data_IF_211190640758
#
_entry.id   IF_211190640758
#
_cell.length_a   1.000
_cell.length_b   1.000
_cell.length_c   1.000
_cell.angle_alpha   90.00
_cell.angle_beta   90.00
_cell.angle_gamma   90.00
#
_symmetry.space_group_name_H-M   'P 1'
#
loop_
_entity.id
_entity.type
_entity.pdbx_description
1 polymer ?
#
# COMPACT_ATOMS: atom_id res chain seq x y z
N UNK A 1 -64.47 -45.90 -8.49
CA UNK A 1 -64.59 -44.41 -7.98
C UNK A 1 -64.43 -44.64 -6.97
N UNK A 2 -63.23 -44.01 -6.12
CA UNK A 2 -62.67 -44.06 -5.00
C UNK A 2 -61.95 -42.36 -4.78
N UNK A 3 -62.96 -41.17 -4.39
CA UNK A 3 -62.33 -39.38 -3.98
C UNK A 3 -61.77 -40.23 -2.60
N UNK A 4 -60.25 -39.16 -2.56
CA UNK A 4 -59.21 -39.42 -1.33
C UNK A 4 -59.79 -37.68 -0.74
N UNK A 5 -59.81 -37.16 -0.52
CA UNK A 5 -59.43 -36.17 0.61
C UNK A 5 -57.77 -36.05 0.93
N UNK A 6 -57.46 -35.41 0.44
CA UNK A 6 -55.75 -34.98 0.89
C UNK A 6 -55.91 -33.47 1.78
N UNK A 7 -56.37 -33.44 3.23
CA UNK A 7 -56.01 -32.35 3.79
C UNK A 7 -54.42 -32.39 4.27
N UNK A 8 -53.95 -31.55 4.17
CA UNK A 8 -52.56 -30.95 4.56
C UNK A 8 -52.43 -29.99 5.27
N UNK A 9 -52.05 -29.98 6.53
CA UNK A 9 -52.03 -28.85 7.23
C UNK A 9 -50.82 -28.54 7.42
N UNK A 10 -51.33 -27.03 7.09
CA UNK A 10 -50.64 -24.87 6.58
C UNK A 10 -49.52 -25.15 8.03
N UNK A 11 -49.32 -25.97 9.13
CA UNK A 11 -48.82 -24.94 10.34
C UNK A 11 -47.65 -25.16 10.45
N UNK A 12 -46.95 -26.05 10.02
CA UNK A 12 -45.20 -25.84 10.57
C UNK A 12 -44.82 -24.84 9.36
N UNK A 13 -45.21 -24.39 8.91
CA UNK A 13 -44.16 -23.00 7.88
C UNK A 13 -44.23 -21.83 8.74
N UNK A 14 -45.11 -21.37 9.66
CA UNK A 14 -44.99 -20.12 10.39
C UNK A 14 -44.05 -19.98 11.60
N UNK A 15 -43.73 -21.30 12.27
CA UNK A 15 -43.06 -21.65 13.46
C UNK A 15 -41.78 -21.13 12.75
N UNK A 16 -41.16 -21.28 11.35
CA UNK A 16 -39.60 -21.50 10.83
C UNK A 16 -39.25 -20.14 10.59
N UNK A 17 -40.44 -19.18 10.46
CA UNK A 17 -40.14 -17.53 9.92
C UNK A 17 -39.88 -17.09 10.93
N UNK A 18 -40.33 -17.25 12.37
CA UNK A 18 -40.01 -16.19 13.43
C UNK A 18 -38.73 -16.84 14.21
N UNK A 19 -38.04 -18.15 13.80
CA UNK A 19 -36.53 -18.32 14.19
C UNK A 19 -35.74 -17.50 13.38
N UNK A 20 -35.68 -16.76 12.62
CA UNK A 20 -34.79 -15.82 11.48
C UNK A 20 -34.56 -14.84 11.83
N UNK A 21 -35.29 -14.01 13.33
CA UNK A 21 -34.85 -12.36 13.78
C UNK A 21 -34.56 -12.60 15.06
N UNK A 22 -33.75 -13.50 15.36
CA UNK A 22 -33.30 -13.46 17.02
C UNK A 22 -31.85 -13.72 16.42
N UNK A 23 -31.00 -13.18 15.50
CA UNK A 23 -29.81 -13.99 15.74
C UNK A 23 -29.01 -12.44 16.35
N UNK A 24 -28.70 -12.31 17.59
CA UNK A 24 -27.97 -11.18 18.32
C UNK A 24 -26.84 -11.25 17.73
N UNK A 25 -26.36 -9.99 16.56
CA UNK A 25 -25.42 -9.49 15.66
C UNK A 25 -24.64 -9.87 17.39
N UNK A 26 -23.25 -10.37 17.54
CA UNK A 26 -22.48 -10.87 18.07
C UNK A 26 -21.76 -10.15 17.15
N UNK A 27 -21.35 -8.71 17.84
CA UNK A 27 -20.42 -8.01 16.96
C UNK A 27 -19.11 -8.21 17.15
N UNK A 28 -18.79 -9.51 16.96
CA UNK A 28 -17.15 -10.17 16.97
C UNK A 28 -16.41 -8.85 16.27
N UNK A 29 -15.09 -7.93 17.14
CA UNK A 29 -14.35 -7.39 16.44
C UNK A 29 -14.33 -8.10 15.01
N UNK A 30 -14.52 -7.12 13.86
CA UNK A 30 -14.06 -7.52 12.69
C UNK A 30 -12.31 -8.03 12.60
N UNK A 31 -12.06 -8.67 12.65
CA UNK A 31 -10.22 -9.00 12.87
C UNK A 31 -10.12 -8.38 11.38
N UNK A 32 -8.83 -8.07 11.49
CA UNK A 32 -8.01 -7.27 10.41
C UNK A 32 -7.72 -8.26 9.10
N UNK A 33 -8.14 -9.40 8.99
CA UNK A 33 -7.48 -10.59 8.20
C UNK A 33 -9.42 -10.43 7.42
N UNK A 34 -10.21 -10.29 7.78
CA UNK A 34 -11.65 -10.37 7.46
C UNK A 34 -11.88 -8.84 6.33
N UNK A 35 -11.13 -7.82 7.18
CA UNK A 35 -11.12 -6.64 6.33
C UNK A 35 -10.41 -6.94 5.24
N UNK A 36 -8.84 -7.73 5.05
CA UNK A 36 -8.64 -8.08 3.53
C UNK A 36 -8.55 -8.66 2.91
N UNK A 37 -9.60 -9.27 3.51
CA UNK A 37 -10.78 -10.70 2.29
C UNK A 37 -11.48 -9.99 1.55
N UNK A 38 -12.32 -8.73 2.65
CA UNK A 38 -13.01 -7.90 1.82
C UNK A 38 -12.63 -6.79 0.99
N UNK A 39 -11.66 -6.48 1.06
CA UNK A 39 -10.77 -5.65 0.08
C UNK A 39 -10.37 -6.34 -1.60
N UNK A 40 -9.86 -7.28 -1.25
CA UNK A 40 -9.25 -8.67 -2.04
C UNK A 40 -10.62 -8.90 -3.04
N UNK A 41 -12.20 -8.35 -2.58
CA UNK A 41 -13.07 -9.03 -3.21
C UNK A 41 -13.87 -7.97 -3.43
N UNK A 42 -13.77 -6.73 -3.09
CA UNK A 42 -14.37 -5.21 -3.32
C UNK A 42 -13.77 -4.34 -3.88
N UNK A 43 -12.49 -4.40 -4.05
CA UNK A 43 -11.25 -3.33 -4.04
C UNK A 43 -11.37 -3.24 -5.80
N UNK A 44 -12.29 -2.38 -6.52
CA UNK A 44 -12.35 -2.04 -8.03
C UNK A 44 -10.98 -1.44 -8.94
N UNK A 45 -9.41 -1.37 -8.05
CA UNK A 45 -8.22 -1.14 -8.59
C UNK A 45 -7.86 -2.47 -8.68
N UNK A 46 -8.15 -4.10 -7.79
CA UNK A 46 -7.88 -5.14 -7.35
C UNK A 46 -8.15 -5.62 -8.86
N UNK A 47 -9.36 -5.51 -8.54
CA UNK A 47 -10.98 -6.42 -9.38
C UNK A 47 -10.24 -5.99 -11.03
N UNK A 48 -9.96 -4.73 -11.11
CA UNK A 48 -9.66 -4.02 -12.70
C UNK A 48 -7.96 -5.16 -12.92
N UNK A 49 -7.25 -5.04 -12.27
CA UNK A 49 -5.86 -5.74 -12.53
C UNK A 49 -6.32 -7.33 -12.92
N UNK A 50 -7.55 -8.22 -11.65
CA UNK A 50 -7.64 -9.32 -12.53
C UNK A 50 -8.65 -9.62 -13.49
N UNK A 51 -9.24 -8.43 -13.84
CA UNK A 51 -9.75 -8.29 -15.40
C UNK A 51 -8.57 -8.05 -16.86
N UNK A 52 -7.55 -7.54 -16.33
CA UNK A 52 -6.39 -7.57 -17.49
C UNK A 52 -6.09 -8.51 -17.28
N UNK A 53 -5.54 -9.71 -16.56
CA UNK A 53 -4.84 -11.09 -16.45
C UNK A 53 -5.96 -11.57 -17.14
N UNK A 54 -7.63 -11.64 -17.05
CA UNK A 54 -8.19 -12.58 -17.59
C UNK A 54 -8.05 -12.51 -19.11
N UNK A 55 -8.19 -10.90 -19.43
CA UNK A 55 -8.21 -10.49 -21.00
C UNK A 55 -6.63 -10.80 -21.51
N UNK A 56 -5.60 -11.07 -21.01
CA UNK A 56 -4.29 -11.93 -21.55
C UNK A 56 -4.59 -13.15 -21.82
N UNK A 57 -5.06 -13.73 -20.51
CA UNK A 57 -5.21 -15.02 -20.69
C UNK A 57 -5.89 -15.90 -22.24
N UNK A 58 -7.43 -15.02 -22.34
CA UNK A 58 -8.05 -14.96 -23.69
C UNK A 58 -7.11 -14.89 -25.12
N UNK A 59 -6.58 -14.01 -25.07
CA UNK A 59 -4.98 -13.68 -26.05
C UNK A 59 -4.39 -15.31 -26.51
N UNK A 60 -4.22 -15.70 -25.36
CA UNK A 60 -3.97 -17.34 -25.95
C UNK A 60 -4.72 -18.20 -26.60
N UNK A 61 -6.16 -17.90 -26.40
CA UNK A 61 -7.29 -18.85 -27.20
C UNK A 61 -7.01 -17.93 -28.44
N UNK A 62 -6.84 -16.46 -29.14
CA UNK A 62 -6.93 -16.13 -30.03
C UNK A 62 -6.23 -16.29 -31.21
N UNK A 63 -4.75 -16.77 -30.80
CA UNK A 63 -3.70 -17.78 -31.60
C UNK A 63 -4.52 -19.21 -32.84
N UNK A 64 -4.69 -18.22 -33.41
CA UNK A 64 -5.02 -19.23 -34.79
C UNK A 64 -4.64 -19.09 -35.87
N UNK A 65 -4.96 -19.81 -37.22
CA UNK A 65 -4.68 -19.59 -38.06
C UNK A 65 -5.21 -18.47 -38.91
N UNK A 66 -4.64 -17.74 -39.54
CA UNK A 66 -5.07 -15.87 -40.45
C UNK A 66 -6.49 -16.74 -41.20
N UNK A 67 -7.12 -16.19 -40.85
CA UNK A 67 -8.86 -15.55 -41.69
C UNK A 67 -8.11 -16.56 -42.98
N UNK A 68 -9.33 -17.09 -43.50
CA UNK A 68 -9.49 -17.42 -45.04
C UNK A 68 -9.73 -16.04 -45.90
N UNK A 69 -9.08 -16.08 -46.91
CA UNK A 69 -9.27 -14.62 -47.66
C UNK A 69 -10.64 -15.10 -48.82
N UNK A 70 -11.27 -14.33 -48.87
CA UNK A 70 -12.20 -14.76 -50.05
C UNK A 70 -12.63 -12.90 -51.40
N UNK A 71 -12.13 -13.40 -52.30
CA UNK A 71 -12.51 -12.42 -53.33
C UNK A 71 -13.35 -12.38 -54.56
N UNK A 72 -14.18 -11.65 -55.04
CA UNK A 72 -15.34 -11.52 -55.78
C UNK A 72 -14.88 -10.22 -56.71
N UNK A 73 -14.45 -10.96 -57.61
CA UNK A 73 -14.23 -9.68 -59.33
C UNK A 73 -15.45 -9.75 -60.04
N UNK A 74 -16.19 -8.24 -60.38
CA UNK A 74 -17.06 -8.78 -61.50
C UNK A 74 -16.49 -7.95 -62.47
N UNK A 75 -16.95 -8.18 -63.83
CA UNK A 75 -16.35 -7.44 -64.84
C UNK A 75 -17.60 -6.76 -65.22
N UNK A 76 -17.26 -5.21 -65.34
CA UNK A 76 -18.11 -4.69 -65.90
C UNK A 76 -18.22 -4.47 -66.64
N UNK A 77 -16.88 -4.50 -67.84
CA UNK A 77 -16.99 -4.60 -68.87
C UNK A 77 -16.01 -6.02 -69.23
N UNK A 78 -17.14 -7.19 -69.98
CA UNK A 78 -16.31 -8.69 -69.99
C UNK A 78 -15.41 -8.87 -70.98
N UNK A 79 -14.61 -9.27 -70.53
CA UNK A 79 -13.19 -9.86 -71.30
C UNK A 79 -13.01 -10.96 -71.96
N UNK A 80 -12.95 -10.86 -73.30
CA UNK A 80 -13.20 -12.25 -74.37
C UNK A 80 -12.07 -12.94 -73.94
N UNK A 81 -12.04 -14.14 -74.10
CA UNK A 81 -11.12 -14.75 -73.69
C UNK A 81 -11.41 -16.02 -74.35
N UNK A 82 -10.57 -17.19 -74.89
CA UNK A 82 -10.59 -18.44 -75.61
C UNK A 82 -11.59 -19.52 -74.80
N UNK A 83 -11.75 -19.34 -73.62
CA UNK A 83 -13.04 -20.30 -72.93
C UNK A 83 -14.33 -20.02 -73.06
N UNK A 84 -14.26 -18.33 -73.66
CA UNK A 84 -15.69 -17.66 -73.41
C UNK A 84 -15.29 -16.26 -72.69
N UNK A 85 -16.66 -15.54 -72.33
CA UNK A 85 -16.61 -13.95 -71.87
C UNK A 85 -16.64 -14.04 -70.85
N UNK A 86 -15.88 -13.50 -69.80
CA UNK A 86 -15.42 -14.06 -68.15
C UNK A 86 -16.34 -12.88 -67.52
N UNK A 87 -17.27 -13.38 -66.98
CA UNK A 87 -18.16 -12.41 -66.47
C UNK A 87 -17.88 -12.35 -64.59
N UNK A 88 -17.18 -13.28 -63.76
CA UNK A 88 -16.74 -12.92 -62.64
C UNK A 88 -15.17 -13.87 -62.22
N UNK A 89 -15.13 -13.74 -61.00
CA UNK A 89 -13.82 -14.15 -60.69
C UNK A 89 -14.18 -14.24 -58.88
N UNK A 90 -13.60 -15.69 -58.53
CA UNK A 90 -14.48 -15.62 -57.41
C UNK A 90 -13.10 -16.35 -56.56
N UNK A 91 -12.08 -15.95 -55.78
CA UNK A 91 -11.28 -16.28 -55.02
C UNK A 91 -11.42 -16.62 -53.69
N UNK A 92 -10.92 -18.05 -53.19
CA UNK A 92 -10.81 -18.34 -51.47
C UNK A 92 -9.37 -18.89 -51.43
N UNK A 93 -8.92 -18.20 -50.23
CA UNK A 93 -7.42 -18.42 -50.21
C UNK A 93 -7.03 -18.35 -48.80
N UNK A 94 -6.14 -19.07 -48.62
CA UNK A 94 -6.31 -19.72 -46.77
C UNK A 94 -4.21 -19.87 -47.10
N UNK A 95 -3.84 -18.86 -46.16
CA UNK A 95 -2.71 -18.70 -45.80
C UNK A 95 -2.56 -19.90 -44.63
N UNK A 96 -1.26 -20.14 -44.43
CA UNK A 96 -0.51 -21.11 -43.48
C UNK A 96 0.76 -20.83 -43.20
N UNK A 97 1.16 -20.02 -41.93
CA UNK A 97 2.13 -19.75 -41.39
C UNK A 97 3.53 -21.06 -41.49
N UNK A 98 4.70 -20.85 -41.16
CA UNK A 98 5.45 -21.70 -41.41
C UNK A 98 5.08 -22.85 -40.13
N UNK A 99 5.67 -23.94 -40.12
CA UNK A 99 5.62 -24.61 -38.76
C UNK A 99 6.10 -24.19 -37.57
N UNK A 100 4.96 -24.50 -36.61
CA UNK A 100 5.69 -23.68 -35.39
C UNK A 100 5.51 -22.86 -34.86
N UNK A 101 4.73 -21.91 -36.15
CA UNK A 101 4.61 -20.46 -35.85
C UNK A 101 3.60 -20.58 -34.74
N UNK A 102 2.69 -20.87 -34.71
CA UNK A 102 0.90 -21.12 -34.12
C UNK A 102 1.33 -21.06 -32.71
N UNK A 103 2.15 -22.24 -32.53
CA UNK A 103 2.88 -22.95 -31.43
C UNK A 103 3.34 -21.68 -30.52
N UNK A 104 4.43 -21.51 -31.14
CA UNK A 104 5.43 -20.75 -30.94
C UNK A 104 4.68 -18.92 -30.63
N UNK A 105 3.69 -18.62 -31.01
CA UNK A 105 2.96 -17.56 -30.55
C UNK A 105 2.04 -17.89 -29.68
N UNK A 106 1.42 -18.84 -29.38
CA UNK A 106 1.01 -19.46 -28.22
C UNK A 106 1.36 -19.52 -26.97
N UNK A 107 2.77 -19.92 -27.15
CA UNK A 107 3.57 -20.10 -25.92
C UNK A 107 3.40 -18.68 -25.68
N UNK A 108 4.49 -17.35 -26.35
CA UNK A 108 4.54 -16.27 -26.11
C UNK A 108 3.14 -15.66 -25.41
N UNK A 109 1.99 -15.80 -26.10
CA UNK A 109 0.88 -15.26 -25.49
C UNK A 109 0.62 -16.05 -24.09
N UNK A 110 0.87 -16.92 -23.78
CA UNK A 110 0.60 -17.53 -22.85
C UNK A 110 1.97 -17.09 -21.75
N UNK A 111 3.03 -16.74 -21.75
CA UNK A 111 4.05 -16.25 -21.09
C UNK A 111 3.54 -14.65 -20.65
N UNK A 112 2.83 -14.03 -22.05
CA UNK A 112 2.69 -13.02 -21.31
C UNK A 112 1.95 -12.79 -20.59
N UNK A 113 0.21 -13.82 -20.75
CA UNK A 113 -0.68 -14.08 -19.35
C UNK A 113 -0.59 -14.22 -17.91
N UNK A 114 1.41 -15.24 -18.17
CA UNK A 114 1.96 -15.18 -16.98
C UNK A 114 2.51 -13.75 -16.35
N UNK A 115 3.02 -12.92 -17.03
CA UNK A 115 3.31 -11.40 -16.65
C UNK A 115 1.94 -11.09 -16.20
N UNK A 116 0.84 -10.54 -16.94
CA UNK A 116 -0.43 -9.98 -15.96
C UNK A 116 -0.63 -10.63 -14.62
N UNK A 117 -0.76 -11.68 -15.01
CA UNK A 117 -0.62 -12.65 -13.93
C UNK A 117 -0.30 -11.96 -12.22
N UNK A 118 1.31 -12.11 -12.67
CA UNK A 118 2.09 -11.35 -11.13
C UNK A 118 2.22 -10.16 -10.94
N UNK A 119 1.47 -9.41 -11.94
CA UNK A 119 1.27 -7.93 -11.94
C UNK A 119 -0.01 -7.49 -10.95
N UNK A 120 -0.73 -8.77 -11.47
CA UNK A 120 -2.31 -8.50 -10.24
C UNK A 120 -1.78 -9.38 -9.00
N UNK A 121 -0.97 -10.06 -8.83
CA UNK A 121 -0.17 -10.36 -7.28
C UNK A 121 0.33 -9.60 -6.98
N UNK A 122 1.09 -8.79 -7.51
CA UNK A 122 1.60 -7.27 -6.91
C UNK A 122 1.04 -6.63 -6.87
N UNK A 123 -0.07 -6.00 -7.33
CA UNK A 123 -1.30 -5.15 -7.12
C UNK A 123 -1.56 -6.19 -5.38
N UNK A 124 -1.87 -6.81 -5.77
CA UNK A 124 -3.10 -7.31 -4.37
C UNK A 124 -1.75 -7.37 -3.28
N UNK A 125 -0.65 -7.40 -3.40
CA UNK A 125 0.04 -7.44 -2.24
C UNK A 125 0.12 -5.82 -1.99
N UNK A 126 0.48 -4.83 -2.11
CA UNK A 126 0.16 -3.43 -2.14
C UNK A 126 -1.06 -2.74 -1.59
N UNK A 127 -1.86 -3.70 -2.02
CA UNK A 127 -3.16 -3.25 -1.60
C UNK A 127 -3.21 -4.13 -0.09
N UNK A 128 -2.41 -5.30 -0.14
CA UNK A 128 -2.71 -5.59 1.65
C UNK A 128 -1.91 -4.92 2.89
N UNK A 129 -0.99 -4.34 1.94
CA UNK A 129 -0.07 -3.56 2.86
C UNK A 129 -0.32 -2.19 2.80
N UNK A 130 -1.03 -1.38 2.30
CA UNK A 130 -1.73 -0.24 2.09
C UNK A 130 -2.75 -0.33 3.28
N UNK A 131 -3.93 -1.10 2.85
CA UNK A 131 -4.40 -1.41 4.36
C UNK A 131 -4.40 -1.69 5.95
N UNK A 132 -3.15 -2.50 5.67
CA UNK A 132 -2.36 -3.25 7.05
C UNK A 132 -1.72 -1.51 7.70
N UNK A 133 -1.06 -0.85 6.69
CA UNK A 133 -0.52 0.37 6.85
C UNK A 133 -1.86 1.53 7.77
N UNK A 134 -2.67 1.54 7.14
CA UNK A 134 -4.20 2.42 7.43
C UNK A 134 -4.76 2.03 8.71
N UNK A 135 -4.52 0.59 8.86
CA UNK A 135 -5.21 0.29 10.36
C UNK A 135 -4.58 0.35 10.97
N UNK A 136 -3.13 0.41 11.20
CA UNK A 136 -1.78 0.70 12.20
C UNK A 136 -2.05 2.20 12.89
N UNK A 137 -2.23 2.90 11.54
CA UNK A 137 -2.68 4.43 12.09
C UNK A 137 -3.65 4.91 12.13
N UNK A 138 -4.88 4.07 12.56
CA UNK A 138 -6.01 4.00 13.17
C UNK A 138 -5.58 3.72 14.45
N UNK A 139 -5.04 2.53 14.44
CA UNK A 139 -4.29 2.45 16.20
C UNK A 139 -3.75 3.19 16.72
N UNK A 140 -2.81 3.70 16.22
CA UNK A 140 -1.90 4.87 16.81
C UNK A 140 -2.96 6.11 17.31
N UNK A 141 -3.92 6.38 16.56
CA UNK A 141 -4.29 7.22 16.68
C UNK A 141 -5.76 7.40 17.95
N UNK A 142 -5.77 5.85 17.60
CA UNK A 142 -7.15 5.28 19.08
C UNK A 142 -6.13 5.54 20.23
N UNK A 143 -4.93 4.93 20.04
CA UNK A 143 -4.30 4.75 21.17
C UNK A 143 -3.97 6.39 21.67
N UNK A 144 -3.23 7.27 20.76
CA UNK A 144 -2.82 8.30 21.33
C UNK A 144 -4.28 9.09 22.23
N UNK A 145 -5.46 9.12 21.37
CA UNK A 145 -6.63 9.68 21.75
C UNK A 145 -7.09 9.01 23.62
N UNK A 146 -6.47 7.66 23.56
CA UNK A 146 -6.84 6.92 24.82
C UNK A 146 -5.99 7.70 25.82
N UNK A 147 -4.69 8.05 25.63
CA UNK A 147 -3.26 8.61 26.29
C UNK A 147 -4.11 10.01 26.47
N UNK A 148 -4.44 10.85 25.79
CA UNK A 148 -4.55 12.33 25.61
C UNK A 148 -5.80 12.60 26.84
N UNK A 149 -6.45 11.44 26.80
CA UNK A 149 -7.77 12.00 27.52
C UNK A 149 -7.53 11.43 29.00
N UNK A 150 -7.03 10.09 29.44
CA UNK A 150 -6.59 9.61 30.53
C UNK A 150 -5.81 10.74 31.14
N UNK A 151 -4.49 11.41 30.54
CA UNK A 151 -3.99 12.52 31.02
C UNK A 151 -4.56 14.02 31.38
N UNK A 152 -5.89 14.01 30.12
CA UNK A 152 -6.45 15.43 30.73
C UNK A 152 -7.31 14.92 31.55
N UNK A 153 -8.04 13.99 32.48
CA UNK A 153 -8.49 13.56 33.80
C UNK A 153 -7.57 13.90 34.88
N UNK A 154 -5.98 13.46 34.87
CA UNK A 154 -4.94 13.55 35.42
C UNK A 154 -4.67 15.57 35.88
N UNK A 155 -5.05 15.85 34.62
CA UNK A 155 -4.77 17.53 35.01
C UNK A 155 -5.90 17.92 35.65
N UNK A 156 -7.07 17.65 35.63
CA UNK A 156 -8.15 18.38 36.11
C UNK A 156 -7.90 17.81 37.49
N UNK A 157 -8.01 16.83 37.78
CA UNK A 157 -7.56 16.13 39.09
C UNK A 157 -6.37 17.23 39.76
N UNK A 158 -5.48 17.61 39.02
CA UNK A 158 -4.33 18.20 39.36
C UNK A 158 -5.25 20.09 39.62
N UNK A 159 -5.50 20.73 38.46
CA UNK A 159 -6.43 22.18 39.14
C UNK A 159 -7.33 22.17 40.27
N UNK A 160 -8.34 20.92 40.18
CA UNK A 160 -8.55 20.94 41.78
C UNK A 160 -8.25 21.03 42.92
N UNK A 161 -6.65 20.55 42.91
CA UNK A 161 -6.17 20.25 44.15
C UNK A 161 -5.30 21.76 44.56
N UNK A 162 -4.75 22.45 43.35
CA UNK A 162 -4.57 23.72 42.96
C UNK A 162 -5.31 24.53 43.30
N UNK A 163 -6.16 24.27 43.28
CA UNK A 163 -7.75 25.40 43.49
C UNK A 163 -7.82 25.40 45.11
N UNK A 164 -7.75 24.33 45.80
CA UNK A 164 -7.43 24.05 47.24
C UNK A 164 -6.79 24.66 47.80
N UNK A 165 -5.28 24.31 47.25
CA UNK A 165 -4.15 24.84 48.08
C UNK A 165 -4.36 26.25 47.98
N UNK A 166 -5.01 27.09 46.73
CA UNK A 166 -4.89 28.50 46.43
C UNK A 166 -5.98 28.95 47.48
N UNK A 167 -7.07 28.39 47.88
CA UNK A 167 -8.25 28.92 48.56
C UNK A 167 -7.96 28.71 50.15
N UNK A 168 -7.02 27.59 50.03
CA UNK A 168 -6.70 27.21 52.21
C UNK A 168 -4.98 28.40 52.29
N UNK A 169 -4.13 28.60 51.27
CA UNK A 169 -3.39 29.90 51.39
C UNK A 169 -3.94 31.08 51.67
N UNK A 170 -4.74 31.43 51.90
CA UNK A 170 -5.54 33.00 51.67
C UNK A 170 -5.45 32.98 52.64
N UNK A 171 -5.62 32.76 54.02
CA UNK A 171 -5.29 32.39 55.25
C UNK A 171 -4.35 33.44 55.75
N UNK A 172 -4.54 34.94 56.29
CA UNK A 172 -3.46 35.48 56.64
C UNK A 172 -3.21 34.94 58.08
N UNK A 173 -2.14 34.39 58.44
CA UNK A 173 -0.98 34.43 59.93
C UNK A 173 -0.41 34.93 59.56
N UNK A 174 -0.62 36.23 59.47
CA UNK A 174 0.21 37.37 60.40
C UNK A 174 0.88 37.10 62.07
N UNK A 175 1.85 36.28 62.12
CA UNK A 175 2.62 36.20 63.19
C UNK A 175 4.28 37.39 62.69
N UNK A 176 4.29 38.61 63.70
CA UNK A 176 5.20 39.45 64.00
C UNK A 176 6.36 38.54 64.26
N UNK A 177 7.73 38.43 63.46
CA UNK A 177 8.98 38.13 63.64
C UNK A 177 9.31 39.27 63.95
N UNK A 178 10.24 39.78 65.21
CA UNK A 178 10.85 40.73 65.38
C UNK A 178 12.15 41.23 64.79
N UNK A 179 12.85 42.23 64.60
CA UNK A 179 13.88 42.87 63.42
C UNK A 179 15.05 42.41 64.95
N UNK A 180 15.84 41.63 64.27
CA UNK A 180 17.20 41.87 64.67
C UNK A 180 17.96 42.85 63.43
N UNK A 181 18.57 43.54 63.82
CA UNK A 181 19.44 44.41 63.02
C UNK A 181 21.07 44.15 62.79
N UNK A 182 21.42 43.64 62.20
CA UNK A 182 22.84 43.24 61.73
C UNK A 182 23.50 44.55 60.79
N UNK A 183 24.23 44.86 61.54
CA UNK A 183 24.99 45.94 60.87
C UNK A 183 26.46 45.71 59.43
N UNK A 184 26.14 46.68 58.72
CA UNK A 184 27.37 46.99 57.54
C UNK A 184 28.68 46.23 57.72
N UNK A 185 29.43 45.66 57.36
CA UNK A 185 30.37 45.86 56.74
C UNK A 185 31.13 46.15 55.01
N UNK A 186 31.59 47.67 54.67
CA UNK A 186 31.76 47.14 53.83
C UNK A 186 33.86 46.79 53.93
N UNK A 187 33.85 46.02 52.65
CA UNK A 187 35.48 46.17 52.41
C UNK A 187 35.50 46.36 50.66
N UNK A 188 35.76 47.07 49.78
CA UNK A 188 36.65 47.51 49.05
C UNK A 188 37.99 47.29 48.75
N UNK A 189 38.20 46.36 47.51
CA UNK A 189 39.50 46.64 46.69
C UNK A 189 39.26 45.70 45.19
N UNK A 190 39.22 46.50 44.27
CA UNK A 190 40.09 47.18 43.22
C UNK A 190 41.23 45.93 42.98
N UNK A 191 40.97 46.25 41.02
CA UNK A 191 42.21 46.51 40.32
C UNK A 191 43.02 45.46 39.64
N UNK A 192 42.24 45.01 38.48
CA UNK A 192 43.43 45.96 37.08
C UNK A 192 44.12 44.82 36.52
N UNK A 193 44.16 44.86 35.19
CA UNK A 193 44.41 44.25 33.96
C UNK A 193 44.56 43.25 33.51
N UNK A 194 44.54 43.28 31.83
CA UNK A 194 44.39 44.15 30.66
C UNK A 194 44.77 43.21 29.29
N UNK A 195 44.36 43.37 28.20
CA UNK A 195 45.44 43.48 27.37
C UNK A 195 45.08 42.07 26.56
N UNK A 196 43.91 41.69 25.60
CA UNK A 196 44.53 41.76 23.71
C UNK A 196 45.02 40.87 22.77
N UNK A 197 44.02 40.77 22.04
CA UNK A 197 44.60 41.05 20.67
C UNK A 197 44.70 39.43 20.17
N UNK A 198 44.51 38.76 19.19
CA UNK A 198 43.98 39.12 17.44
C UNK A 198 43.52 37.89 16.88
N UNK A 199 42.73 38.06 16.10
CA UNK A 199 43.14 38.71 14.65
C UNK A 199 42.85 37.42 13.62
N UNK A 200 42.30 37.26 12.72
CA UNK A 200 42.63 36.69 11.48
C UNK A 200 42.09 34.96 11.21
N UNK A 201 41.16 34.83 10.60
CA UNK A 201 41.15 34.83 9.30
C UNK A 201 40.00 33.31 8.36
N UNK A 202 39.29 34.08 7.96
CA UNK A 202 38.48 33.69 6.49
C UNK A 202 37.90 32.07 6.52
N UNK A 203 36.74 32.57 5.91
CA UNK A 203 36.26 31.74 5.05
C UNK A 203 35.24 30.26 5.14
N UNK A 204 34.16 31.32 4.27
CA UNK A 204 32.87 30.55 3.55
C UNK A 204 32.89 28.60 3.73
N UNK A 205 31.77 28.49 4.58
CA UNK A 205 30.87 27.76 4.15
C UNK A 205 29.63 27.15 4.78
N UNK A 206 28.50 27.85 4.24
CA UNK A 206 27.10 27.65 4.04
C UNK A 206 26.70 26.50 4.53
N UNK A 207 26.04 25.87 5.50
CA UNK A 207 25.12 24.87 5.99
C UNK A 207 23.93 25.13 6.98
N UNK A 208 22.63 25.85 6.44
CA UNK A 208 21.30 25.89 6.98
C UNK A 208 21.31 24.85 8.06
N UNK A 209 20.94 25.16 9.15
CA UNK A 209 20.70 24.32 10.22
C UNK A 209 19.59 24.84 11.09
N UNK A 210 18.39 24.25 11.45
CA UNK A 210 16.92 24.85 11.54
C UNK A 210 17.40 25.52 13.64
N UNK A 211 17.45 26.88 13.72
CA UNK A 211 17.28 27.11 15.12
C UNK A 211 16.39 26.96 15.95
N UNK A 212 16.82 25.73 16.69
CA UNK A 212 16.03 26.09 17.68
C UNK A 212 16.26 27.11 18.47
N UNK A 213 14.87 27.98 19.24
CA UNK A 213 14.58 28.85 19.98
C UNK A 213 14.21 28.11 21.33
N UNK A 214 15.82 27.93 22.18
CA UNK A 214 15.71 28.08 23.42
C UNK A 214 15.08 29.28 23.82
N UNK A 215 13.92 29.78 24.39
CA UNK A 215 13.78 30.47 25.17
C UNK A 215 14.00 30.59 26.66
N UNK A 216 14.63 31.15 26.31
CA UNK A 216 15.85 31.34 28.02
C UNK A 216 14.83 32.17 28.58
N UNK A 217 13.80 32.22 29.15
CA UNK A 217 12.96 33.29 30.47
C UNK A 217 13.58 33.87 31.04
N UNK A 218 13.78 34.79 32.03
CA UNK A 218 14.32 35.56 33.22
C UNK A 218 13.73 34.43 34.38
N UNK A 219 14.65 34.38 35.10
CA UNK A 219 13.98 34.41 36.55
C UNK A 219 14.28 35.35 37.62
N UNK A 220 12.13 35.44 37.40
CA UNK A 220 12.23 36.63 38.70
C UNK A 220 11.79 35.69 39.60
N UNK A 221 12.52 36.07 40.76
CA UNK A 221 11.64 35.74 42.19
C UNK A 221 10.54 36.56 42.50
N UNK A 222 9.59 36.19 42.25
CA UNK A 222 7.94 36.42 42.42
C UNK A 222 7.52 35.64 44.03
N UNK A 223 7.12 36.77 44.57
CA UNK A 223 6.23 36.18 46.01
C UNK A 223 4.69 34.86 45.76
N UNK A 224 5.60 34.21 47.38
CA UNK A 224 4.55 33.31 47.61
C UNK A 224 3.50 33.37 46.78
N UNK A 225 2.58 34.41 47.20
CA UNK A 225 1.03 34.38 46.87
C UNK A 225 0.70 34.89 45.29
N UNK A 226 1.54 34.80 44.67
CA UNK A 226 1.45 35.04 43.15
C UNK A 226 1.34 33.30 42.04
N UNK A 227 2.50 32.60 43.22
CA UNK A 227 2.64 31.35 42.43
C UNK A 227 1.47 30.55 42.42
N UNK A 228 0.96 30.33 43.32
CA UNK A 228 -0.47 29.61 43.53
C UNK A 228 -1.33 29.79 42.30
N UNK A 229 -1.57 31.27 41.91
CA UNK A 229 -2.60 31.33 40.93
C UNK A 229 -2.13 31.17 39.45
N UNK A 230 -0.52 31.74 39.05
CA UNK A 230 -0.05 30.89 38.03
C UNK A 230 0.00 29.69 37.71
N UNK A 231 0.09 28.96 38.90
CA UNK A 231 -0.06 27.07 38.89
C UNK A 231 -1.27 26.93 38.07
N UNK A 232 -2.31 27.19 38.85
CA UNK A 232 -3.80 26.98 38.11
C UNK A 232 -3.98 27.71 36.50
N UNK A 233 -3.39 28.91 36.24
CA UNK A 233 -3.25 29.39 34.76
C UNK A 233 -2.77 28.57 34.52
N UNK A 234 -1.75 27.73 34.21
CA UNK A 234 -0.20 27.14 33.71
C UNK A 234 -1.09 25.59 33.79
N UNK A 235 -1.84 24.80 34.82
CA UNK A 235 -2.60 23.72 34.48
C UNK A 235 -3.66 24.27 33.62
N UNK A 236 -4.61 25.49 33.51
CA UNK A 236 -5.95 25.49 32.25
C UNK A 236 -5.57 25.77 30.95
N UNK A 237 -3.93 25.76 30.71
CA UNK A 237 -3.71 26.45 29.31
C UNK A 237 -3.13 24.70 28.87
N UNK A 238 -2.41 23.85 29.90
CA UNK A 238 -2.51 22.21 29.18
C UNK A 238 -3.74 21.76 29.26
N UNK A 239 -4.75 21.92 29.88
CA UNK A 239 -6.15 21.55 29.65
C UNK A 239 -6.83 21.89 27.92
N UNK A 240 -6.59 23.29 27.84
CA UNK A 240 -7.09 23.45 26.51
C UNK A 240 -6.23 23.15 25.48
N UNK A 241 -4.95 22.35 25.44
CA UNK A 241 -3.71 22.10 24.58
C UNK A 241 -4.66 20.75 24.57
N UNK A 242 -4.74 19.98 25.31
CA UNK A 242 -5.21 18.65 25.37
C UNK A 242 -5.95 18.34 24.72
N UNK A 243 -7.42 19.18 25.07
CA UNK A 243 -8.57 19.10 24.35
C UNK A 243 -8.41 19.99 22.80
N UNK A 244 -7.68 20.78 22.49
CA UNK A 244 -7.25 20.91 20.97
C UNK A 244 -7.33 19.92 20.07
N UNK A 245 -5.93 18.99 21.11
CA UNK A 245 -4.92 17.70 20.62
C UNK A 245 -6.04 16.59 20.16
N UNK A 246 -7.41 16.41 21.15
CA UNK A 246 -8.08 15.61 21.04
C UNK A 246 -9.10 15.61 19.74
N UNK A 247 -9.54 16.68 19.67
CA UNK A 247 -10.18 17.54 18.68
C UNK A 247 -8.95 16.98 16.95
N UNK A 248 -8.09 17.39 17.21
CA UNK A 248 -7.18 17.07 15.88
C UNK A 248 -7.02 15.77 15.81
N UNK A 249 -6.76 15.31 16.51
CA UNK A 249 -6.75 13.31 16.76
C UNK A 249 -7.83 12.72 16.30
N UNK A 250 -9.60 13.18 16.60
CA UNK A 250 -10.72 13.13 15.96
C UNK A 250 -10.80 12.87 14.59
N UNK A 251 -10.77 14.05 14.17
CA UNK A 251 -10.31 14.90 12.59
C UNK A 251 -9.65 14.03 11.72
N UNK A 252 -8.28 13.67 12.19
CA UNK A 252 -7.62 12.42 11.57
C UNK A 252 -7.83 10.96 11.64
N UNK A 253 -8.64 10.48 12.63
CA UNK A 253 -8.88 9.23 12.67
C UNK A 253 -10.07 9.39 11.60
N UNK A 254 -11.35 10.19 11.35
CA UNK A 254 -12.20 10.21 10.72
C UNK A 254 -11.43 10.37 8.93
N UNK A 255 -10.48 11.23 8.41
CA UNK A 255 -10.07 11.06 7.38
C UNK A 255 -9.54 9.54 7.25
N UNK A 256 -8.77 8.59 8.04
CA UNK A 256 -8.51 7.71 7.91
C UNK A 256 -9.55 6.93 8.02
N UNK A 257 -10.05 6.75 8.46
CA UNK A 257 -11.64 5.80 8.19
C UNK A 257 -12.53 5.75 6.93
N UNK A 258 -12.28 6.91 6.66
CA UNK A 258 -12.89 6.94 5.11
C UNK A 258 -11.98 6.34 3.88
N UNK A 259 -10.42 6.78 4.32
CA UNK A 259 -9.10 5.97 3.33
C UNK A 259 -9.52 4.65 3.27
N UNK A 260 -10.11 4.13 4.86
CA UNK A 260 -10.05 3.00 5.29
C UNK A 260 -11.00 2.00 4.11
N UNK A 261 -12.05 2.97 4.46
CA UNK A 261 -13.25 1.98 3.79
C UNK A 261 -13.40 2.26 1.91
N UNK A 262 -12.50 3.60 1.67
CA UNK A 262 -12.19 3.64 0.17
C UNK A 262 -11.81 2.54 -0.31
N UNK A 263 -10.47 2.20 0.30
CA UNK A 263 -9.97 1.20 0.02
C UNK A 263 -9.95 -0.17 -0.11
N UNK A 264 -11.40 -0.20 0.98
CA UNK A 264 -12.04 -1.88 0.89
C UNK A 264 -13.45 -1.69 -0.28
N UNK A 265 -13.40 -0.75 -0.76
CA UNK A 265 -14.63 -0.74 -2.00
C UNK A 265 -16.07 -0.30 -0.85
N UNK A 266 -15.68 0.19 0.14
CA UNK A 266 -17.36 0.66 0.94
C UNK A 266 -18.12 1.98 0.85
N UNK A 267 -18.76 2.28 1.79
CA UNK A 267 -19.43 3.48 1.75
C UNK A 267 -18.08 4.12 2.51
N UNK A 268 -18.05 5.53 2.76
CA UNK A 268 -17.17 6.13 3.41
C UNK A 268 -17.57 6.29 4.53
N UNK A 269 -18.79 6.65 4.98
CA UNK A 269 -19.39 6.59 6.34
C UNK A 269 -19.93 4.81 6.91
N UNK A 270 -19.50 3.82 6.63
CA UNK A 270 -19.41 2.32 7.11
C UNK A 270 -18.88 2.55 8.58
N UNK A 271 -18.99 1.50 9.41
CA UNK A 271 -18.40 1.72 10.73
C UNK A 271 -17.42 0.84 10.75
N UNK A 272 -16.01 1.10 11.58
CA UNK A 272 -15.15 0.36 11.59
C UNK A 272 -14.63 -0.35 12.81
N UNK A 273 -14.52 -1.38 13.05
CA UNK A 273 -14.56 -1.59 14.96
C UNK A 273 -12.61 -2.12 14.63
N UNK A 274 -12.16 -1.65 15.75
CA UNK A 274 -10.92 -1.53 15.96
C UNK A 274 -10.54 -2.21 17.42
N UNK A 275 -9.67 -3.55 17.53
CA UNK A 275 -9.52 -3.81 18.69
C UNK A 275 -8.78 -2.83 20.11
N UNK A 276 -9.22 -2.97 20.94
CA UNK A 276 -8.88 -1.73 22.60
C UNK A 276 -7.17 -2.09 22.32
N UNK A 277 -6.66 -3.08 22.31
CA UNK A 277 -5.20 -3.66 22.78
C UNK A 277 -4.55 -4.17 21.48
N UNK A 278 -2.76 -3.63 21.28
CA UNK A 278 -2.25 -4.05 19.97
C UNK A 278 -1.42 -5.31 20.52
N UNK A 279 -1.78 -6.20 19.48
CA UNK A 279 -0.77 -7.48 20.03
C UNK A 279 0.55 -7.02 19.79
N UNK A 280 1.73 -7.87 20.49
CA UNK A 280 2.93 -7.62 20.11
C UNK A 280 3.16 -8.17 19.25
N UNK A 281 3.99 -7.53 18.00
CA UNK A 281 4.59 -8.23 16.49
C UNK A 281 5.86 -9.11 17.08
N UNK A 282 4.84 -10.47 16.35
CA UNK A 282 6.14 -11.64 16.48
C UNK A 282 6.89 -12.02 15.52
N UNK A 283 7.84 -12.18 14.77
CA UNK A 283 8.81 -12.29 13.81
C UNK A 283 8.47 -14.15 13.75
N UNK A 284 8.28 -14.77 12.67
CA UNK A 284 7.73 -16.41 12.75
C UNK A 284 8.73 -17.34 12.17
N UNK A 285 10.13 -16.12 11.32
CA UNK A 285 11.28 -16.77 10.59
C UNK A 285 12.50 -15.99 10.67
N UNK A 286 13.45 -17.22 11.00
CA UNK A 286 14.87 -16.25 11.26
C UNK A 286 15.55 -15.63 9.90
N UNK A 287 16.23 -14.58 10.13
CA UNK A 287 16.19 -13.32 9.12
C UNK A 287 16.85 -13.69 7.89
N UNK A 288 17.92 -14.93 7.61
CA UNK A 288 18.32 -14.81 6.50
C UNK A 288 17.26 -15.92 5.87
N UNK A 289 16.56 -17.03 6.14
CA UNK A 289 15.20 -17.07 5.69
C UNK A 289 13.96 -16.83 4.73
N UNK A 290 14.00 -15.24 5.86
CA UNK A 290 13.13 -13.98 4.73
C UNK A 290 13.38 -13.77 3.64
N UNK A 291 15.00 -13.46 3.97
CA UNK A 291 15.79 -12.56 2.62
C UNK A 291 15.42 -13.84 1.15
N UNK A 292 15.84 -15.60 1.67
CA UNK A 292 16.16 -16.42 0.83
C UNK A 292 14.24 -16.91 0.08
N UNK A 293 13.46 -16.86 1.10
CA UNK A 293 11.65 -16.95 0.49
C UNK A 293 11.53 -15.46 -0.19
N UNK A 294 11.78 -14.19 0.30
CA UNK A 294 11.60 -13.26 -0.74
C UNK A 294 12.15 -13.29 -2.25
N UNK A 295 13.36 -13.62 -1.98
CA UNK A 295 14.24 -13.50 -3.41
C UNK A 295 13.76 -14.88 -4.55
N UNK A 296 12.86 -16.22 -3.98
CA UNK A 296 12.79 -17.20 -4.58
C UNK A 296 11.44 -17.17 -5.22
N UNK A 297 10.21 -16.05 -4.41
CA UNK A 297 8.48 -16.29 -4.30
C UNK A 297 8.22 -15.13 -4.76
N UNK A 298 8.85 -14.02 -4.53
CA UNK A 298 8.74 -12.40 -4.96
C UNK A 298 8.08 -12.46 -6.66
N UNK A 299 6.30 -11.79 -6.58
CA UNK A 299 5.59 -11.87 -7.83
C UNK A 299 6.62 -11.07 -9.14
N UNK A 300 7.27 -9.95 -8.32
CA UNK A 300 8.20 -9.45 -9.66
C UNK A 300 9.32 -9.95 -10.41
N UNK A 301 9.74 -10.94 -9.42
CA UNK A 301 10.89 -11.64 -10.38
C UNK A 301 10.19 -12.53 -11.04
N UNK A 302 9.05 -13.49 -10.70
CA UNK A 302 8.48 -14.40 -11.44
C UNK A 302 8.44 -13.72 -12.49
N UNK A 303 7.49 -12.17 -12.74
CA UNK A 303 7.31 -11.44 -13.69
C UNK A 303 8.27 -11.20 -14.81
N UNK A 304 9.78 -10.79 -14.42
CA UNK A 304 10.28 -10.74 -15.63
C UNK A 304 11.09 -12.21 -15.83
N UNK A 305 10.98 -13.09 -15.27
CA UNK A 305 11.15 -14.24 -15.34
C UNK A 305 10.55 -15.03 -16.52
N UNK A 306 9.07 -14.61 -16.49
CA UNK A 306 7.91 -15.08 -17.51
C UNK A 306 8.09 -14.25 -19.19
N UNK A 307 8.11 -12.89 -18.73
CA UNK A 307 8.72 -11.68 -19.55
C UNK A 307 9.97 -12.36 -20.58
N UNK A 308 10.91 -12.69 -19.78
CA UNK A 308 12.61 -13.37 -20.60
C UNK A 308 11.63 -14.53 -21.30
N UNK A 309 10.89 -15.17 -21.15
CA UNK A 309 10.28 -16.44 -21.85
C UNK A 309 9.36 -15.73 -23.09
N UNK A 310 8.65 -15.00 -22.61
CA UNK A 310 8.24 -14.33 -23.57
C UNK A 310 8.83 -14.07 -25.26
N UNK A 311 9.99 -13.67 -24.38
CA UNK A 311 11.09 -12.22 -25.61
C UNK A 311 11.89 -13.65 -26.45
N UNK A 312 12.12 -14.73 -25.39
CA UNK A 312 12.64 -15.99 -26.08
C UNK A 312 11.88 -16.62 -26.90
N UNK A 313 10.17 -16.25 -26.72
CA UNK A 313 9.20 -17.11 -28.30
C UNK A 313 9.19 -16.20 -29.29
N UNK A 314 9.34 -14.56 -28.87
CA UNK A 314 9.27 -13.61 -30.16
C UNK A 314 10.77 -13.58 -30.99
N UNK A 315 12.04 -13.72 -30.44
CA UNK A 315 12.59 -14.47 -30.84
C UNK A 315 13.04 -15.74 -31.72
N UNK A 316 12.16 -16.58 -30.84
CA UNK A 316 12.14 -17.56 -32.21
C UNK A 316 11.11 -17.54 -33.31
N UNK A 317 9.90 -16.75 -32.95
CA UNK A 317 9.23 -16.73 -33.88
C UNK A 317 9.75 -15.26 -35.38
N UNK A 318 10.70 -14.45 -34.61
CA UNK A 318 11.32 -13.95 -35.71
C UNK A 318 12.15 -14.33 -36.67
N UNK A 319 12.86 -15.65 -36.28
CA UNK A 319 13.70 -16.79 -36.83
C UNK A 319 12.37 -17.25 -37.92
N UNK A 320 11.30 -17.71 -37.28
CA UNK A 320 10.31 -18.69 -37.88
C UNK A 320 9.20 -17.47 -38.85
N UNK A 321 9.90 -15.98 -38.95
CA UNK A 321 8.59 -15.22 -39.81
C UNK A 321 10.08 -15.09 -40.99
N UNK A 322 11.53 -15.39 -40.76
CA UNK A 322 12.45 -15.91 -42.20
C UNK A 322 12.38 -16.78 -43.16
N UNK A 323 11.07 -17.61 -42.90
CA UNK A 323 10.82 -18.76 -43.21
C UNK A 323 9.69 -18.82 -44.63
N UNK A 324 9.65 -19.59 -45.41
CA UNK A 324 8.48 -19.17 -46.45
C UNK A 324 6.90 -19.21 -45.88
N UNK A 325 6.27 -18.69 -46.26
CA UNK A 325 4.70 -18.96 -45.67
C UNK A 325 3.93 -19.70 -46.85
N UNK A 326 3.01 -20.89 -46.82
CA UNK A 326 2.34 -21.40 -47.94
C UNK A 326 0.91 -21.16 -48.10
N UNK A 327 0.44 -21.09 -49.01
CA UNK A 327 -0.98 -20.50 -49.19
C UNK A 327 -1.56 -21.73 -50.43
N UNK A 328 -2.86 -21.94 -49.89
CA UNK A 328 -3.43 -22.75 -50.80
C UNK A 328 -4.57 -22.31 -51.17
N UNK A 329 -5.53 -22.13 -52.34
CA UNK A 329 -6.47 -21.52 -52.86
C UNK A 329 -7.25 -22.47 -53.51
N UNK A 330 -8.64 -22.00 -54.24
CA UNK A 330 -9.68 -21.91 -55.25
C UNK A 330 -9.94 -20.43 -55.94
N UNK A 331 -9.33 -20.73 -57.30
CA UNK A 331 -10.41 -19.76 -57.84
C UNK A 331 -10.75 -20.10 -58.95
N UNK A 332 -12.45 -19.61 -58.99
CA UNK A 332 -13.59 -19.97 -59.58
C UNK A 332 -14.00 -19.01 -60.70
N UNK A 333 -14.05 -19.43 -62.07
CA UNK A 333 -14.12 -18.23 -63.00
C UNK A 333 -15.36 -18.58 -63.60
N UNK A 334 -16.36 -17.49 -63.81
CA UNK A 334 -17.35 -17.74 -64.81
C UNK A 334 -17.27 -16.99 -65.76
N UNK A 335 -17.72 -17.91 -67.00
CA UNK A 335 -17.60 -17.85 -68.35
C UNK A 335 -18.97 -17.90 -69.09
N UNK A 336 -19.32 -16.65 -70.20
CA UNK A 336 -20.16 -16.82 -71.05
C UNK A 336 -20.03 -17.45 -72.39
N UNK A 337 -20.81 -17.76 -72.74
CA UNK A 337 -20.43 -18.29 -74.33
C UNK A 337 -20.59 -17.57 -75.21
N UNK A 338 -19.15 -17.32 -75.93
CA UNK A 338 -19.31 -16.17 -77.33
C UNK A 338 -19.79 -16.71 -78.46
N UNK A 339 -20.18 -15.49 -79.19
CA UNK A 339 -20.61 -15.99 -80.36
C UNK A 339 -19.67 -15.91 -81.65
N UNK A 340 -19.39 -16.76 -82.49
CA UNK A 340 -18.07 -17.38 -83.66
C UNK A 340 -18.80 -18.03 -84.74
N UNK A 341 -19.02 -16.62 -85.39
CA UNK A 341 -19.32 -17.69 -87.08
C UNK A 341 -20.84 -18.09 -87.08
N UNK A 342 -21.49 -17.10 -85.80
CA UNK A 342 -23.10 -17.75 -85.78
C UNK A 342 -23.43 -18.85 -84.85
N UNK A 343 -22.36 -19.65 -84.16
CA UNK A 343 -22.30 -20.74 -83.07
C UNK A 343 -21.63 -20.22 -81.80
N UNK A 344 -22.63 -20.82 -80.58
CA UNK A 344 -21.94 -20.54 -79.40
C UNK A 344 -20.74 -21.17 -79.34
N UNK A 345 -19.72 -20.83 -78.90
CA UNK A 345 -18.04 -21.10 -78.76
C UNK A 345 -17.96 -21.02 -76.95
N UNK A 346 -17.55 -21.57 -75.70
CA UNK A 346 -17.18 -21.40 -74.94
C UNK A 346 -18.17 -21.47 -73.92
N UNK A 347 -18.27 -21.00 -72.71
CA UNK A 347 -19.15 -20.83 -71.66
C UNK A 347 -18.95 -21.69 -70.46
N UNK A 348 -17.85 -22.83 -70.53
CA UNK A 348 -17.44 -23.60 -69.45
C UNK A 348 -16.63 -22.88 -68.11
N UNK A 349 -17.96 -22.48 -66.80
CA UNK A 349 -17.22 -22.27 -65.85
C UNK A 349 -15.53 -23.15 -65.30
N UNK A 350 -14.57 -22.21 -64.91
CA UNK A 350 -13.46 -22.75 -64.82
C UNK A 350 -12.86 -22.92 -63.36
N UNK A 351 -12.40 -23.80 -62.86
CA UNK A 351 -12.14 -24.23 -61.39
C UNK A 351 -10.77 -24.17 -61.43
N UNK A 352 -9.42 -23.39 -60.92
CA UNK A 352 -8.54 -23.46 -60.55
C UNK A 352 -7.60 -23.87 -59.22
N UNK A 353 -7.30 -24.74 -58.63
CA UNK A 353 -6.66 -24.81 -57.88
C UNK A 353 -5.10 -23.63 -57.82
N UNK A 354 -4.91 -23.05 -56.89
CA UNK A 354 -3.75 -22.45 -56.28
C UNK A 354 -3.25 -22.44 -55.07
N UNK A 355 -1.59 -22.42 -55.49
CA UNK A 355 -0.75 -22.27 -54.44
C UNK A 355 0.16 -21.66 -54.54
N UNK A 356 0.23 -20.94 -53.28
CA UNK A 356 1.13 -19.65 -52.95
C UNK A 356 2.18 -19.88 -52.09
N UNK A 357 3.48 -19.00 -52.68
CA UNK A 357 4.28 -19.72 -51.48
C UNK A 357 5.30 -17.61 -51.45
N UNK A 358 4.90 -17.22 -49.94
CA UNK A 358 5.55 -15.99 -49.82
C UNK A 358 7.37 -16.00 -48.98
N UNK A 359 7.79 -15.44 -50.30
CA UNK A 359 9.67 -15.51 -49.72
C UNK A 359 9.80 -14.37 -49.03
N UNK A 360 10.05 -14.57 -47.58
CA UNK A 360 11.02 -13.70 -47.16
C UNK A 360 12.51 -13.00 -47.60
N UNK A 361 12.44 -12.20 -48.25
CA UNK A 361 13.85 -11.74 -48.98
C UNK A 361 14.30 -10.30 -48.35
N UNK A 362 13.29 -9.97 -47.50
CA UNK A 362 14.71 -8.48 -46.57
C UNK A 362 15.08 -9.25 -44.76
N UNK A 363 16.12 -9.92 -45.84
CA UNK A 363 17.06 -10.53 -44.60
C UNK A 363 17.56 -9.50 -43.25
N UNK A 364 17.63 -8.50 -43.60
CA UNK A 364 18.37 -7.08 -43.16
C UNK A 364 16.82 -7.09 -41.76
N UNK A 365 15.78 -7.16 -42.04
CA UNK A 365 14.69 -7.12 -41.14
C UNK A 365 14.40 -7.61 -40.22
N UNK A 366 14.29 -9.08 -40.60
CA UNK A 366 14.50 -10.60 -39.60
C UNK A 366 15.71 -10.09 -38.71
N UNK A 367 16.98 -9.74 -38.84
CA UNK A 367 18.13 -9.89 -38.20
C UNK A 367 18.06 -9.10 -37.48
N UNK A 368 17.69 -7.34 -37.58
CA UNK A 368 17.15 -6.14 -36.77
C UNK A 368 16.35 -6.69 -35.39
N UNK A 369 15.27 -7.53 -36.01
CA UNK A 369 14.39 -7.61 -35.10
C UNK A 369 14.52 -8.67 -34.30
N UNK A 370 15.40 -9.66 -34.71
CA UNK A 370 16.31 -10.40 -33.74
C UNK A 370 17.25 -10.27 -32.23
N UNK A 371 18.28 -9.53 -33.14
CA UNK A 371 18.69 -7.72 -32.11
C UNK A 371 17.97 -7.27 -31.31
N UNK A 372 16.84 -6.86 -31.76
CA UNK A 372 16.18 -5.66 -30.79
C UNK A 372 15.65 -7.11 -29.95
N UNK A 373 15.24 -8.45 -29.71
CA UNK A 373 14.61 -9.24 -28.98
C UNK A 373 15.76 -9.65 -27.77
N UNK A 374 17.38 -9.62 -28.99
CA UNK A 374 18.20 -10.22 -27.65
C UNK A 374 18.47 -9.01 -26.66
N UNK A 375 18.53 -7.35 -27.16
CA UNK A 375 18.74 -6.58 -26.14
C UNK A 375 17.18 -6.23 -25.11
N UNK A 376 16.54 -6.66 -25.46
CA UNK A 376 15.14 -6.45 -24.85
C UNK A 376 15.08 -7.37 -23.84
N UNK A 377 15.89 -8.46 -23.89
CA UNK A 377 16.05 -9.72 -22.95
C UNK A 377 17.42 -9.38 -21.88
N UNK A 378 18.17 -8.99 -22.61
CA UNK A 378 19.01 -8.07 -21.78
C UNK A 378 19.15 -6.88 -20.65
N UNK A 379 18.00 -6.48 -21.38
CA UNK A 379 17.34 -5.27 -20.50
C UNK A 379 16.42 -6.34 -19.46
N UNK A 380 15.33 -6.61 -19.87
CA UNK A 380 15.08 -7.71 -18.53
C UNK A 380 15.42 -8.40 -17.99
N UNK A 381 16.97 -8.96 -17.60
CA UNK A 381 17.47 -9.77 -17.63
C UNK A 381 18.38 -8.45 -15.97
N UNK A 382 18.91 -7.28 -16.74
CA UNK A 382 19.22 -6.37 -15.89
C UNK A 382 18.02 -5.85 -14.87
N UNK A 383 17.24 -5.61 -15.25
CA UNK A 383 16.21 -4.98 -14.54
C UNK A 383 15.45 -6.18 -13.30
N UNK A 384 15.48 -7.38 -13.41
CA UNK A 384 15.54 -8.59 -12.48
C UNK A 384 16.40 -8.08 -11.48
N UNK A 385 17.71 -7.80 -12.10
CA UNK A 385 19.11 -8.01 -11.44
C UNK A 385 18.72 -6.63 -10.49
N UNK A 386 18.47 -5.51 -10.83
CA UNK A 386 17.73 -4.39 -10.06
C UNK A 386 17.01 -4.49 -9.00
N UNK A 387 15.84 -5.48 -9.34
CA UNK A 387 14.63 -5.62 -8.55
C UNK A 387 15.16 -6.59 -7.51
N UNK A 388 15.92 -7.27 -7.82
CA UNK A 388 16.84 -8.45 -6.69
C UNK A 388 17.26 -7.21 -5.56
N UNK A 389 17.90 -6.46 -5.81
CA UNK A 389 18.93 -5.71 -5.04
C UNK A 389 18.23 -4.57 -4.56
N UNK A 390 17.03 -4.42 -4.92
CA UNK A 390 15.84 -3.20 -4.49
C UNK A 390 15.29 -3.94 -3.51
N UNK A 391 14.65 -5.40 -3.59
CA UNK A 391 14.30 -5.70 -2.78
C UNK A 391 15.40 -6.21 -1.52
N UNK A 392 16.55 -6.63 -1.41
CA UNK A 392 17.44 -7.08 -0.59
C UNK A 392 17.16 -5.68 0.10
N UNK A 393 17.90 -4.29 -0.43
CA UNK A 393 17.81 -3.27 0.36
C UNK A 393 16.31 -2.93 0.92
N UNK A 394 15.11 -2.82 0.68
CA UNK A 394 13.86 -3.36 1.15
C UNK A 394 14.10 -4.22 2.24
N UNK A 395 14.60 -5.05 2.39
CA UNK A 395 14.11 -6.15 3.50
C UNK A 395 15.56 -6.05 4.67
N UNK A 396 16.49 -5.66 4.34
CA UNK A 396 17.33 -5.02 5.11
C UNK A 396 16.93 -3.48 6.08
N UNK A 397 16.42 -2.74 5.25
CA UNK A 397 15.66 -1.95 5.68
C UNK A 397 14.29 -1.90 6.90
N UNK A 398 13.68 -2.79 6.59
CA UNK A 398 12.25 -3.09 7.21
C UNK A 398 12.48 -4.30 8.18
N UNK A 399 13.57 -4.73 8.35
CA UNK A 399 14.41 -5.80 9.56
C UNK A 399 15.20 -4.73 10.52
N UNK A 400 15.76 -4.05 9.86
CA UNK A 400 16.62 -2.75 10.80
C UNK A 400 15.52 -1.84 11.40
N UNK A 401 14.22 -1.47 10.97
CA UNK A 401 13.32 -0.60 10.93
C UNK A 401 12.54 -1.69 12.80
N UNK A 402 12.66 -3.05 12.25
CA UNK A 402 11.86 -4.11 13.41
C UNK A 402 12.85 -4.33 14.30
N UNK A 403 13.90 -3.98 14.64
CA UNK A 403 15.12 -4.63 15.35
C UNK A 403 14.69 -3.34 15.92
N UNK A 404 14.98 -2.02 15.58
CA UNK A 404 14.98 -1.15 16.10
C UNK A 404 13.61 -0.65 17.17
N UNK A 405 12.67 -0.96 16.29
CA UNK A 405 11.53 -0.91 17.39
C UNK A 405 10.97 -1.31 18.02
N UNK A 406 11.99 -2.72 18.07
CA UNK A 406 12.24 -4.09 19.28
C UNK A 406 12.63 -3.17 20.72
N UNK A 407 13.69 -2.49 20.31
CA UNK A 407 14.92 -1.87 21.55
C UNK A 407 13.99 -0.62 21.79
N UNK A 408 13.81 0.60 21.07
CA UNK A 408 12.84 1.33 21.45
C UNK A 408 11.46 1.22 22.58
N UNK A 409 10.50 -0.13 22.23
CA UNK A 409 9.71 -0.37 23.24
C UNK A 409 10.28 -1.09 24.28
N UNK A 410 11.36 -2.02 24.08
CA UNK A 410 11.76 -2.28 26.01
C UNK A 410 12.61 -1.12 26.66
N UNK A 411 13.19 -0.18 25.72
CA UNK A 411 13.67 1.14 26.49
C UNK A 411 12.30 2.02 27.05
N UNK A 412 11.02 2.34 26.62
CA UNK A 412 10.12 3.47 26.97
C UNK A 412 9.43 2.10 27.81
N UNK A 413 9.18 1.03 27.62
CA UNK A 413 8.52 0.78 28.58
C UNK A 413 9.25 0.58 29.86
N UNK A 414 10.50 0.49 30.26
CA UNK A 414 11.20 0.50 31.62
C UNK A 414 11.27 2.31 31.73
N UNK A 415 11.51 3.01 30.83
CA UNK A 415 10.76 4.39 31.43
C UNK A 415 10.00 4.92 31.48
N UNK A 416 8.55 4.34 31.48
CA UNK A 416 7.25 4.21 31.62
C UNK A 416 7.23 4.03 33.10
N UNK A 417 7.51 2.52 33.23
CA UNK A 417 7.49 1.88 34.38
C UNK A 417 8.50 2.83 35.92
N UNK A 418 9.41 3.18 35.44
CA UNK A 418 10.36 3.83 36.49
C UNK A 418 9.83 5.84 36.76
N UNK A 419 9.06 6.07 35.65
CA UNK A 419 8.54 7.47 35.66
C UNK A 419 7.25 7.61 36.83
N UNK A 420 6.69 6.02 36.55
CA UNK A 420 5.20 5.61 37.13
C UNK A 420 5.67 5.67 38.88
N UNK A 421 6.55 4.97 39.60
CA UNK A 421 7.13 5.38 40.31
C UNK A 421 7.48 6.16 41.08
N UNK A 422 8.10 7.27 40.37
CA UNK A 422 8.51 8.17 40.12
C UNK A 422 7.29 9.66 40.83
N UNK A 423 5.96 9.20 40.18
CA UNK A 423 5.16 9.57 40.03
C UNK A 423 4.54 9.23 41.85
N UNK A 424 4.51 8.17 41.65
CA UNK A 424 3.82 7.74 42.96
C UNK A 424 4.63 7.92 44.51
N UNK A 425 6.05 8.43 43.94
CA UNK A 425 6.68 8.55 45.49
C UNK A 425 6.29 10.11 45.74
N UNK A 426 6.09 11.49 44.47
CA UNK A 426 6.37 12.83 44.76
C UNK A 426 4.27 13.06 45.07
N UNK A 427 3.85 11.79 44.54
CA UNK A 427 2.40 11.97 45.08
C UNK A 427 2.17 11.94 46.84
N UNK A 428 2.63 10.67 47.31
CA UNK A 428 3.11 10.83 48.77
C UNK A 428 4.01 12.10 49.33
N UNK A 429 4.88 12.79 48.83
CA UNK A 429 5.86 13.60 49.23
C UNK A 429 4.67 14.77 49.14
N UNK A 430 3.94 15.17 48.38
CA UNK A 430 3.20 16.50 48.01
C UNK A 430 2.25 16.09 49.27
N UNK A 431 1.59 15.22 49.74
CA UNK A 431 0.74 14.93 50.53
C UNK A 431 1.14 15.71 51.46
N UNK A 432 2.61 15.35 52.01
CA UNK A 432 3.20 15.90 53.19
C UNK A 432 4.13 17.14 52.98
N UNK A 433 3.45 18.15 51.60
CA UNK A 433 4.12 19.79 51.68
C UNK A 433 5.16 19.58 51.07
N UNK A 434 6.27 18.40 50.93
CA UNK A 434 7.37 18.22 50.51
C UNK A 434 7.92 19.03 49.59
N UNK A 435 6.89 18.56 48.60
CA UNK A 435 7.31 18.14 47.03
C UNK A 435 6.40 19.60 46.42
N UNK A 436 6.44 20.72 45.13
CA UNK A 436 5.61 21.55 45.05
C UNK A 436 4.48 20.70 43.56
N UNK A 437 3.66 20.75 43.63
CA UNK A 437 3.07 20.35 42.29
C UNK A 437 3.03 20.76 41.11
N UNK A 438 4.45 21.65 40.64
CA UNK A 438 5.00 22.11 39.39
C UNK A 438 5.92 20.65 39.05
N UNK A 439 6.43 20.25 40.54
CA UNK A 439 7.08 19.01 39.96
C UNK A 439 6.54 18.13 40.05
N UNK A 440 5.26 17.95 40.27
CA UNK A 440 4.45 16.52 39.63
C UNK A 440 3.75 16.17 38.51
N UNK A 441 3.43 17.88 38.03
CA UNK A 441 3.31 18.35 36.86
C UNK A 441 4.17 18.06 35.44
N UNK A 442 5.36 18.06 35.88
CA UNK A 442 6.78 18.24 35.38
C UNK A 442 6.70 16.70 34.79
N UNK A 443 6.42 16.18 36.04
CA UNK A 443 6.95 13.91 35.55
C UNK A 443 5.73 13.72 35.07
N UNK A 444 4.17 14.20 35.44
CA UNK A 444 3.45 14.01 34.58
C UNK A 444 3.21 14.13 32.99
N UNK A 445 3.94 14.98 32.85
CA UNK A 445 3.93 15.52 31.07
C UNK A 445 5.38 14.28 30.89
N UNK A 446 5.96 14.13 31.76
CA UNK A 446 7.20 13.35 30.80
C UNK A 446 6.60 11.83 31.02
N UNK A 447 5.84 11.39 31.42
CA UNK A 447 5.10 10.16 32.23
C UNK A 447 4.21 10.09 30.51
N UNK A 448 3.72 11.01 30.29
CA UNK A 448 2.53 11.12 28.65
C UNK A 448 3.71 11.15 27.80
N UNK A 449 4.90 11.17 27.44
CA UNK A 449 5.76 11.95 26.31
C UNK A 449 6.44 10.12 26.05
N UNK A 450 6.04 9.68 27.29
CA UNK A 450 7.35 8.05 27.19
C UNK A 450 6.36 7.05 27.05
N UNK A 451 4.80 7.23 27.42
CA UNK A 451 4.13 6.42 26.74
C UNK A 451 3.63 6.53 25.41
N UNK A 452 3.66 7.90 24.88
CA UNK A 452 3.58 8.15 23.28
C UNK A 452 4.50 7.49 22.76
N UNK A 453 5.87 7.29 23.09
CA UNK A 453 7.07 7.25 22.22
C UNK A 453 7.03 5.82 22.55
N UNK A 454 6.41 4.78 23.49
CA UNK A 454 5.99 3.48 23.46
C UNK A 454 5.19 3.09 22.44
N UNK A 455 4.01 3.75 22.17
CA UNK A 455 2.99 3.56 21.97
C UNK A 455 3.50 3.98 19.86
N UNK A 456 4.30 4.81 19.84
CA UNK A 456 5.26 5.14 18.52
C UNK A 456 6.09 3.85 18.30
N UNK A 457 6.56 3.70 18.94
CA UNK A 457 7.19 2.18 18.72
C UNK A 457 6.90 0.87 18.62
N UNK A 458 5.57 0.51 19.11
CA UNK A 458 4.78 -0.47 18.92
C UNK A 458 4.34 -0.65 17.42
N UNK A 459 3.80 0.82 16.57
CA UNK A 459 3.55 0.89 15.57
C UNK A 459 4.28 1.50 14.55
N UNK A 460 5.68 1.32 14.77
CA UNK A 460 7.12 1.50 13.80
C UNK A 460 7.39 -0.43 13.89
N UNK A 461 6.72 -1.03 15.04
CA UNK A 461 7.16 -2.47 14.67
C UNK A 461 5.95 -3.16 14.03
N UNK A 462 4.90 -2.87 14.23
CA UNK A 462 3.98 -3.34 13.23
C UNK A 462 3.47 -2.72 11.84
N UNK A 463 4.52 -1.61 11.45
CA UNK A 463 4.48 -1.09 9.97
C UNK A 463 5.71 -2.30 9.39
N UNK A 464 7.03 -2.04 9.85
CA UNK A 464 8.24 -2.85 9.61
C UNK A 464 7.45 -4.24 9.57
N UNK A 465 6.80 -4.92 10.20
CA UNK A 465 6.38 -6.47 9.71
C UNK A 465 5.16 -6.51 9.10
N UNK A 466 4.72 -5.34 8.70
CA UNK A 466 3.57 -5.58 7.62
C UNK A 466 4.46 -5.20 6.08
N UNK A 467 5.52 -4.64 6.49
CA UNK A 467 6.11 -4.43 5.13
C UNK A 467 7.26 -5.63 4.86
N UNK A 468 7.69 -6.36 5.77
CA UNK A 468 8.53 -7.52 5.69
C UNK A 468 7.41 -9.07 5.05
N UNK A 469 5.75 -8.65 5.77
CA UNK A 469 5.02 -9.60 5.34
C UNK A 469 4.97 -9.32 3.95
N UNK A 470 4.25 -8.06 3.45
CA UNK A 470 4.60 -7.70 2.07
C UNK A 470 5.49 -8.15 1.00
N UNK A 471 6.72 -7.75 1.35
CA UNK A 471 7.34 -8.68 0.24
C UNK A 471 7.86 -9.88 0.04
N UNK A 472 6.82 -10.86 1.63
CA UNK A 472 7.10 -11.98 1.78
C UNK A 472 6.30 -12.56 0.49
N UNK A 473 5.05 -12.22 0.28
CA UNK A 473 4.63 -12.40 -0.75
C UNK A 473 3.93 -14.05 -0.29
N UNK A 474 3.11 -13.90 0.85
CA UNK A 474 2.21 -14.99 0.90
C UNK A 474 1.05 -15.16 0.02
N UNK A 475 1.08 -16.53 -0.61
CA UNK A 475 -0.21 -17.13 -0.77
C UNK A 475 -0.72 -17.40 0.68
N UNK A 476 -1.79 -17.47 0.60
CA UNK A 476 -2.46 -18.26 1.94
C UNK A 476 -1.86 -19.26 1.84
N UNK A 477 -0.98 -19.57 3.19
CA UNK A 477 -1.42 -20.88 3.60
C UNK A 477 -2.13 -21.01 4.19
N UNK A 478 -2.53 -22.37 3.18
CA UNK A 478 -4.04 -22.63 3.55
C UNK A 478 -3.88 -24.06 4.94
#
# INVERSE_FOLDING_TARGET
>A
MKIKNQFTPLIPLLVLALGLWLNPNQTAAQSLEAYLLEAEKNNPGLLAAYARYQAASEQVNQVSLPDPEFQVGVFLRPMERFMGIQTADTRLMQEFPWFGMLRTQKEEAYQMAQVAYFEYMEEKNQLLLQLRSIWQELMLLQGQNQLTQANLEYLRKYEDLALLQYSAGSSPTSAPTPFLNQTSTQATASSTGGSQMSQMGGSNSTSSSPTTMTASMPRTTMNAGISGMSTVLQIRLLVKELEARIQQLQANSELLRIQFNQVLGRPMTAAIQLPDTWEQPTLLLEKQEYLDKILQNHPMLSMYASENLALAQQGKMAKLEGKPMLGAGVNYMTFTPRIENGMPMGGDNMVMPMVSLSLPIYRKKIAAKIKEVELLQGATTLKQQETQNDLSLSWAAAFRDWEDSKRQLTLYSEQVALVQQQIQLLETSFTTGSVSLQELLQTQQLLLEYQEKQLLAQYQGHQSLARLEALFSTTPLN
#
